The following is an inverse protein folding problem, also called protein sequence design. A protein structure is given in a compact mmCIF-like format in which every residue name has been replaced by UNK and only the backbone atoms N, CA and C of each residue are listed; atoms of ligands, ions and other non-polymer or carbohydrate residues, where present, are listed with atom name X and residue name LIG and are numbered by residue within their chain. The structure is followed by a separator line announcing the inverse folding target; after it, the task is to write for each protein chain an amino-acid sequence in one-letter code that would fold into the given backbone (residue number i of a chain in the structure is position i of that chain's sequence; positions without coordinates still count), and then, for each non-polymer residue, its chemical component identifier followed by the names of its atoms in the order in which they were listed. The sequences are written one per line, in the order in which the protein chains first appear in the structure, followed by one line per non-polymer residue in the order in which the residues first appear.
data_IF_632470874215
#
_entry.id   IF_632470874215
#
_cell.length_a   1.000
_cell.length_b   1.000
_cell.length_c   1.000
_cell.angle_alpha   90.00
_cell.angle_beta   90.00
_cell.angle_gamma   90.00
#
_symmetry.space_group_name_H-M   'P 1'
#
loop_
_entity.id
_entity.type
_entity.pdbx_description
1 polymer ?
#
# COMPACT_ATOMS: atom_id res chain seq x y z
N UNK A 1 -94.09 5.07 -58.67
CA UNK A 1 -92.61 4.67 -57.72
C UNK A 1 -92.64 3.53 -57.18
N UNK A 2 -91.50 2.53 -57.39
CA UNK A 2 -91.40 1.61 -57.51
C UNK A 2 -90.81 1.26 -55.76
N UNK A 3 -91.00 1.27 -54.51
CA UNK A 3 -90.33 1.38 -53.08
C UNK A 3 -88.75 -0.10 -53.31
N UNK A 4 -89.01 -0.55 -54.33
CA UNK A 4 -87.89 -1.49 -54.25
C UNK A 4 -86.21 -0.84 -54.86
N UNK A 5 -86.63 -0.13 -55.80
CA UNK A 5 -85.98 0.64 -56.27
C UNK A 5 -84.95 1.44 -55.30
N UNK A 6 -85.48 2.31 -54.79
CA UNK A 6 -85.19 3.05 -53.62
C UNK A 6 -84.41 2.52 -52.51
N UNK A 7 -85.08 1.60 -51.71
CA UNK A 7 -84.15 1.19 -51.17
C UNK A 7 -82.99 0.36 -51.51
N UNK A 8 -82.80 -0.15 -52.51
CA UNK A 8 -81.64 -0.74 -52.71
C UNK A 8 -80.62 0.90 -53.10
N UNK A 9 -81.09 1.84 -53.72
CA UNK A 9 -80.56 2.87 -53.86
C UNK A 9 -79.64 3.54 -52.67
N UNK A 10 -80.53 3.81 -51.59
CA UNK A 10 -80.07 4.01 -50.24
C UNK A 10 -79.51 3.41 -49.67
N UNK A 11 -79.42 1.78 -49.83
CA UNK A 11 -77.91 0.94 -49.20
C UNK A 11 -76.69 0.85 -50.27
N UNK A 12 -77.25 1.35 -51.51
CA UNK A 12 -75.72 1.58 -52.01
C UNK A 12 -75.14 2.90 -51.65
N UNK A 13 -75.62 4.02 -51.62
CA UNK A 13 -75.49 5.14 -50.88
C UNK A 13 -74.71 5.16 -50.02
N UNK A 14 -75.47 4.52 -48.75
CA UNK A 14 -74.52 4.39 -47.62
C UNK A 14 -73.72 3.58 -47.63
N UNK A 15 -73.26 2.42 -48.52
CA UNK A 15 -72.32 1.46 -48.37
C UNK A 15 -71.35 2.47 -49.11
N UNK A 16 -72.05 3.25 -49.80
CA UNK A 16 -70.28 3.97 -50.94
C UNK A 16 -70.03 5.25 -49.68
N UNK A 17 -71.02 5.68 -48.60
CA UNK A 17 -70.30 6.84 -47.68
C UNK A 17 -70.06 5.70 -46.88
N UNK A 18 -69.90 4.59 -46.42
CA UNK A 18 -69.04 3.69 -45.14
C UNK A 18 -67.74 3.65 -45.97
N UNK A 19 -67.67 3.27 -47.43
CA UNK A 19 -65.99 3.15 -47.92
C UNK A 19 -65.45 4.71 -47.97
N UNK A 20 -66.01 5.53 -48.32
CA UNK A 20 -65.37 6.70 -48.32
C UNK A 20 -64.93 7.14 -47.36
N UNK A 21 -65.41 6.68 -45.89
CA UNK A 21 -65.55 7.41 -44.51
C UNK A 21 -63.90 6.22 -44.20
N UNK A 22 -64.34 5.57 -44.65
CA UNK A 22 -63.11 4.43 -44.36
C UNK A 22 -61.64 4.85 -45.29
N UNK A 23 -61.66 5.03 -46.22
CA UNK A 23 -60.94 5.49 -47.28
C UNK A 23 -60.40 6.66 -46.71
N UNK A 24 -60.63 7.45 -45.66
CA UNK A 24 -60.55 9.04 -45.06
C UNK A 24 -59.51 8.76 -44.18
N UNK A 25 -60.25 7.68 -43.28
CA UNK A 25 -59.54 7.04 -42.08
C UNK A 25 -58.37 6.18 -42.52
N UNK A 26 -58.09 5.75 -43.40
CA UNK A 26 -56.96 4.42 -43.74
C UNK A 26 -55.78 5.40 -43.98
N UNK A 27 -56.57 6.79 -45.07
CA UNK A 27 -55.51 7.46 -45.18
C UNK A 27 -54.94 8.52 -44.45
N UNK A 28 -56.08 8.91 -43.20
CA UNK A 28 -55.01 10.07 -41.93
C UNK A 28 -54.40 8.30 -41.09
N UNK A 29 -54.37 7.60 -41.16
CA UNK A 29 -53.29 6.30 -40.81
C UNK A 29 -52.09 6.49 -41.31
N UNK A 30 -52.04 6.78 -41.99
CA UNK A 30 -50.41 6.57 -42.64
C UNK A 30 -49.31 7.74 -42.59
N UNK A 31 -50.47 8.52 -42.13
CA UNK A 31 -48.51 9.80 -41.56
C UNK A 31 -48.60 9.70 -40.21
N UNK A 32 -50.01 9.09 -39.08
CA UNK A 32 -49.78 8.83 -37.74
C UNK A 32 -48.63 7.07 -38.15
N UNK A 33 -48.69 6.62 -38.80
CA UNK A 33 -47.60 5.51 -38.30
C UNK A 33 -46.48 6.33 -39.28
N UNK A 34 -46.16 6.70 -40.39
CA UNK A 34 -44.98 7.11 -40.37
C UNK A 34 -43.95 7.96 -39.48
N UNK A 35 -44.85 8.99 -38.67
CA UNK A 35 -44.39 9.45 -37.27
C UNK A 35 -44.31 8.75 -36.11
N UNK A 36 -45.09 7.45 -36.18
CA UNK A 36 -44.90 6.75 -35.10
C UNK A 36 -43.49 5.62 -35.10
N UNK A 37 -43.22 5.65 -36.33
CA UNK A 37 -41.72 5.13 -37.08
C UNK A 37 -40.72 5.83 -36.98
N UNK A 38 -41.02 6.55 -37.15
CA UNK A 38 -39.73 7.90 -37.14
C UNK A 38 -39.43 8.22 -35.72
N UNK A 39 -40.54 8.42 -34.47
CA UNK A 39 -39.91 8.32 -33.54
C UNK A 39 -39.28 7.17 -32.88
N UNK A 40 -39.95 5.79 -33.28
CA UNK A 40 -38.96 4.92 -33.27
C UNK A 40 -37.65 4.68 -33.56
N UNK A 41 -37.42 5.32 -34.53
CA UNK A 41 -35.82 4.82 -35.23
C UNK A 41 -34.96 6.01 -34.06
N UNK A 42 -35.33 7.03 -33.97
CA UNK A 42 -35.13 8.01 -33.00
C UNK A 42 -35.06 7.78 -31.34
N UNK A 43 -35.95 7.07 -30.91
CA UNK A 43 -35.72 6.57 -29.97
C UNK A 43 -35.13 5.88 -29.57
N UNK A 44 -34.85 4.89 -30.55
CA UNK A 44 -33.53 3.38 -30.70
C UNK A 44 -32.22 3.85 -30.87
N UNK A 45 -32.14 5.25 -31.72
CA UNK A 45 -30.52 5.69 -31.90
C UNK A 45 -30.53 6.25 -30.44
N UNK A 46 -31.14 6.88 -29.79
CA UNK A 46 -31.02 7.70 -28.37
C UNK A 46 -30.69 6.77 -27.46
N UNK A 47 -31.44 5.56 -27.70
CA UNK A 47 -31.12 4.98 -26.80
C UNK A 47 -29.86 3.96 -26.73
N UNK A 48 -29.31 4.01 -28.05
CA UNK A 48 -27.91 3.05 -28.32
C UNK A 48 -26.33 4.15 -28.30
N UNK A 49 -26.67 5.62 -28.26
CA UNK A 49 -26.17 6.69 -27.87
C UNK A 49 -25.98 6.47 -26.23
N UNK A 50 -26.88 6.57 -25.48
CA UNK A 50 -27.17 6.36 -23.75
C UNK A 50 -26.25 5.14 -23.54
N UNK A 51 -26.62 3.89 -23.97
CA UNK A 51 -26.18 3.00 -23.80
C UNK A 51 -24.67 2.90 -24.03
N UNK A 52 -24.07 3.24 -25.05
CA UNK A 52 -22.74 3.12 -25.00
C UNK A 52 -22.34 4.39 -24.31
N UNK A 53 -22.45 5.40 -23.67
CA UNK A 53 -22.31 6.10 -22.90
C UNK A 53 -22.11 5.71 -22.00
N UNK A 54 -23.61 4.94 -21.24
CA UNK A 54 -23.05 4.13 -19.98
C UNK A 54 -22.08 3.13 -19.43
N UNK A 55 -21.82 2.53 -20.73
CA UNK A 55 -20.31 1.72 -20.80
C UNK A 55 -19.47 2.11 -20.88
N UNK A 56 -19.21 3.45 -21.60
CA UNK A 56 -17.85 3.81 -20.95
C UNK A 56 -17.70 4.17 -19.84
N UNK A 57 -19.01 5.12 -19.31
CA UNK A 57 -18.81 5.65 -17.58
C UNK A 57 -18.64 4.08 -16.43
N UNK A 58 -19.23 2.93 -16.77
CA UNK A 58 -18.69 1.96 -15.83
C UNK A 58 -17.83 1.28 -15.87
N UNK A 59 -16.64 1.68 -17.30
CA UNK A 59 -15.39 1.12 -17.72
C UNK A 59 -14.88 2.29 -16.79
N UNK A 60 -14.86 3.27 -16.87
CA UNK A 60 -14.39 4.33 -16.23
C UNK A 60 -14.35 4.58 -14.77
N UNK A 61 -15.38 4.11 -13.93
CA UNK A 61 -15.91 3.87 -12.73
C UNK A 61 -15.28 2.79 -12.30
N UNK A 62 -15.38 1.65 -13.26
CA UNK A 62 -14.66 0.51 -12.86
C UNK A 62 -13.10 0.30 -12.11
N UNK A 63 -12.44 1.20 -13.27
CA UNK A 63 -10.86 1.95 -13.36
C UNK A 63 -10.73 2.53 -12.54
N UNK A 64 -10.90 3.44 -12.18
CA UNK A 64 -10.93 4.46 -10.78
C UNK A 64 -10.92 3.93 -9.59
N UNK A 65 -12.21 3.00 -9.54
CA UNK A 65 -12.34 1.73 -8.29
C UNK A 65 -11.21 0.85 -8.07
N UNK A 66 -10.86 0.24 -9.18
CA UNK A 66 -9.59 -0.95 -8.93
C UNK A 66 -8.20 0.02 -8.28
N UNK A 67 -8.25 1.22 -9.16
CA UNK A 67 -6.86 2.07 -8.50
C UNK A 67 -7.10 2.30 -7.33
N UNK A 68 -8.17 3.48 -6.97
CA UNK A 68 -8.39 3.70 -5.34
C UNK A 68 -8.40 2.28 -4.29
N UNK A 69 -8.52 1.10 -4.71
CA UNK A 69 -8.93 0.12 -4.22
C UNK A 69 -7.60 -0.31 -3.74
N UNK A 70 -6.73 -0.37 -4.88
CA UNK A 70 -5.15 -1.02 -4.82
C UNK A 70 -4.46 0.11 -3.89
N UNK A 71 -4.49 1.73 -4.25
CA UNK A 71 -4.02 2.42 -3.42
C UNK A 71 -4.41 2.13 -1.83
N UNK A 72 -5.52 1.86 -1.49
CA UNK A 72 -6.30 1.65 -0.06
C UNK A 72 -5.63 0.67 0.11
N UNK A 73 -5.23 -0.57 -0.23
CA UNK A 73 -4.67 -2.01 0.20
C UNK A 73 -3.31 -0.99 0.79
N UNK A 74 -2.64 -0.88 -0.39
CA UNK A 74 -1.27 -0.44 0.10
C UNK A 74 -1.11 0.33 0.67
N UNK A 75 -1.39 1.35 0.87
CA UNK A 75 -1.86 2.32 2.49
C UNK A 75 -1.87 1.44 3.39
N UNK A 76 -2.65 0.45 3.83
CA UNK A 76 -2.95 0.06 5.03
C UNK A 76 -1.87 -0.94 5.03
N UNK A 77 -2.00 -1.99 4.23
CA UNK A 77 -0.58 -2.51 4.19
C UNK A 77 0.84 -1.73 4.77
N UNK A 78 1.06 -0.85 4.21
CA UNK A 78 2.17 -0.17 4.60
C UNK A 78 2.26 0.48 6.39
N UNK A 79 0.94 0.65 6.66
CA UNK A 79 1.05 0.71 7.83
C UNK A 79 0.90 -0.41 8.88
N UNK A 80 0.40 -1.38 8.40
CA UNK A 80 0.73 -2.83 9.26
C UNK A 80 1.84 -3.33 9.64
N UNK A 81 2.52 -2.88 7.82
CA UNK A 81 4.05 -3.39 8.19
C UNK A 81 4.86 -2.51 8.65
N UNK A 82 5.06 -0.89 9.13
CA UNK A 82 5.15 0.12 10.09
C UNK A 82 5.26 -0.59 11.42
N UNK A 83 3.71 -0.85 11.92
CA UNK A 83 3.46 -1.54 13.46
C UNK A 83 4.09 -2.51 13.53
N UNK A 84 4.22 -3.84 12.41
CA UNK A 84 4.83 -4.74 12.90
C UNK A 84 6.65 -4.48 13.28
N UNK A 85 7.09 -4.22 12.20
CA UNK A 85 8.75 -3.58 12.49
C UNK A 85 8.58 -3.09 13.89
N UNK A 86 7.70 -1.83 14.39
CA UNK A 86 7.64 -1.42 15.73
C UNK A 86 7.55 -2.30 16.73
N UNK A 87 6.77 -3.21 16.84
CA UNK A 87 6.35 -4.13 17.72
C UNK A 87 7.27 -5.42 17.61
N UNK A 88 7.85 -5.51 16.65
CA UNK A 88 9.32 -6.76 16.53
C UNK A 88 10.65 -6.21 17.15
N UNK A 89 10.54 -4.84 16.95
CA UNK A 89 11.96 -3.97 17.35
C UNK A 89 11.75 -4.54 18.69
N UNK A 90 10.17 -3.89 19.27
CA UNK A 90 10.46 -4.05 20.78
C UNK A 90 10.52 -4.89 21.39
N UNK A 91 9.56 -6.16 20.89
CA UNK A 91 9.82 -7.47 21.32
C UNK A 91 11.50 -8.08 21.47
N UNK A 92 12.12 -8.01 20.37
CA UNK A 92 13.41 -8.00 19.98
C UNK A 92 14.56 -7.56 21.38
N UNK A 93 14.41 -6.29 21.16
CA UNK A 93 14.99 -5.19 22.32
C UNK A 93 14.20 -5.68 24.16
N UNK A 94 13.40 -6.30 23.58
CA UNK A 94 13.01 -7.18 25.20
C UNK A 94 13.64 -8.22 25.42
N UNK A 95 13.59 -9.11 24.80
CA UNK A 95 14.32 -10.15 24.98
C UNK A 95 15.71 -10.10 24.85
N UNK A 96 16.04 -9.17 23.98
CA UNK A 96 17.84 -8.90 24.20
C UNK A 96 17.96 -8.44 25.36
N UNK A 97 17.27 -7.94 26.36
CA UNK A 97 17.79 -6.94 27.71
C UNK A 97 17.41 -8.68 28.60
N UNK A 98 16.65 -9.26 28.19
CA UNK A 98 16.48 -10.53 29.52
C UNK A 98 17.92 -11.70 28.95
N UNK A 99 17.67 -11.83 27.64
CA UNK A 99 19.14 -12.39 27.79
C UNK A 99 20.32 -12.16 28.12
N UNK A 100 20.77 -10.53 28.19
CA UNK A 100 21.77 -9.89 28.57
C UNK A 100 22.22 -10.02 30.42
N UNK A 101 20.42 -9.91 30.69
CA UNK A 101 20.63 -9.73 32.19
C UNK A 101 20.64 -11.61 32.64
N UNK A 102 20.36 -12.32 32.11
CA UNK A 102 20.32 -13.82 32.54
C UNK A 102 21.41 -15.10 32.03
N UNK A 103 22.25 -14.39 30.79
CA UNK A 103 23.16 -15.09 30.39
C UNK A 103 24.67 -14.36 30.54
N UNK A 104 24.78 -12.48 30.12
CA UNK A 104 25.59 -12.10 29.61
C UNK A 104 26.15 -11.52 31.01
N UNK A 105 25.62 -10.87 31.86
CA UNK A 105 25.74 -9.97 33.19
C UNK A 105 26.29 -11.03 33.98
N UNK A 106 26.00 -11.97 34.09
CA UNK A 106 26.44 -13.40 35.31
C UNK A 106 27.62 -13.99 34.92
N UNK A 107 27.99 -13.87 33.08
CA UNK A 107 28.76 -14.37 32.78
C UNK A 107 30.47 -13.53 32.83
N UNK A 108 29.65 -11.88 32.56
CA UNK A 108 31.21 -10.93 32.48
C UNK A 108 31.56 -10.65 34.56
N UNK A 109 30.31 -10.69 35.61
CA UNK A 109 30.80 -11.00 36.33
C UNK A 109 31.71 -11.99 36.91
N UNK A 110 31.49 -13.54 36.67
CA UNK A 110 32.55 -14.77 36.81
C UNK A 110 33.46 -14.35 35.57
N UNK A 111 34.01 -13.66 34.95
CA UNK A 111 35.54 -12.99 33.95
C UNK A 111 36.05 -12.43 34.78
N UNK A 112 35.07 -11.18 35.48
CA UNK A 112 35.44 -9.81 35.99
C UNK A 112 35.91 -10.09 37.33
N UNK A 113 35.15 -10.68 37.98
CA UNK A 113 35.83 -10.95 39.75
C UNK A 113 37.29 -11.82 39.58
N UNK A 114 37.73 -12.30 39.27
CA UNK A 114 39.22 -12.67 38.78
C UNK A 114 39.79 -11.57 38.38
N UNK A 115 39.55 -10.98 37.76
CA UNK A 115 40.49 -9.68 37.15
C UNK A 115 40.46 -8.91 37.84
N UNK A 116 39.30 -8.09 38.70
CA UNK A 116 39.27 -7.09 39.69
C UNK A 116 40.51 -7.85 40.92
N UNK A 117 39.89 -9.22 41.65
CA UNK A 117 40.93 -9.48 42.45
C UNK A 117 42.84 -9.43 41.84
N UNK A 118 42.73 -9.84 40.60
CA UNK A 118 44.59 -9.69 40.15
C UNK A 118 44.67 -8.00 40.12
N UNK A 119 43.80 -7.11 39.82
CA UNK A 119 43.31 -5.39 39.80
C UNK A 119 44.21 -5.12 41.33
N UNK A 120 43.13 -5.50 42.21
CA UNK A 120 43.78 -5.43 43.63
C UNK A 120 45.04 -5.90 44.81
N UNK A 121 45.08 -7.25 43.57
CA UNK A 121 46.56 -7.87 44.36
C UNK A 121 47.81 -7.43 43.51
N UNK A 122 47.63 -6.14 42.56
CA UNK A 122 48.83 -5.32 41.36
C UNK A 122 48.53 -4.20 42.26
N UNK A 123 47.76 -3.69 43.36
CA UNK A 123 48.11 -2.18 43.88
C UNK A 123 49.70 -2.00 44.14
N UNK A 124 50.65 -2.81 44.41
CA UNK A 124 51.86 -2.94 44.71
C UNK A 124 53.09 -3.59 43.94
N UNK A 125 53.00 -4.33 43.07
CA UNK A 125 54.02 -4.78 42.70
C UNK A 125 54.61 -3.91 41.57
N UNK A 126 54.16 -2.44 41.37
CA UNK A 126 54.97 -1.31 40.44
C UNK A 126 56.12 -0.68 41.20
N UNK A 127 55.99 -0.30 42.75
CA UNK A 127 56.48 -0.25 43.74
C UNK A 127 58.01 -1.37 43.57
N UNK A 128 57.58 -2.61 43.69
CA UNK A 128 59.35 -3.20 43.86
C UNK A 128 59.52 -3.49 42.40
N UNK A 129 59.14 -2.83 41.65
CA UNK A 129 59.58 -3.12 39.79
C UNK A 129 60.61 -2.16 39.51
N UNK A 130 59.92 -0.41 40.30
CA UNK A 130 60.36 0.30 40.38
C UNK A 130 61.71 0.94 40.96
N UNK A 131 62.17 -0.18 41.87
CA UNK A 131 63.09 -0.31 43.07
C UNK A 131 64.50 -0.74 42.04
N UNK A 132 63.88 -2.13 41.86
CA UNK A 132 65.06 -2.78 40.95
C UNK A 132 65.54 -2.14 40.00
N UNK A 133 64.59 -1.33 39.45
CA UNK A 133 64.66 -0.62 37.72
C UNK A 133 65.89 0.61 38.25
N UNK A 134 65.67 1.17 39.40
CA UNK A 134 66.47 2.56 40.71
C UNK A 134 67.89 1.77 40.63
N UNK A 135 67.80 0.82 41.24
CA UNK A 135 69.08 -0.08 41.66
C UNK A 135 69.80 -0.25 40.17
N UNK A 136 69.64 -1.18 39.63
CA UNK A 136 70.43 -1.38 38.02
C UNK A 136 70.65 -0.03 37.78
N UNK A 137 69.67 1.51 37.53
CA UNK A 137 70.37 2.15 36.93
C UNK A 137 71.79 2.92 37.74
N UNK A 138 71.43 3.18 39.15
CA UNK A 138 72.53 3.41 40.19
C UNK A 138 74.45 2.57 39.98
N UNK A 139 73.85 1.47 39.97
CA UNK A 139 74.99 0.50 39.92
C UNK A 139 75.49 0.78 38.49
N UNK A 140 74.67 0.77 37.53
CA UNK A 140 75.22 0.78 35.69
C UNK A 140 75.93 2.06 35.83
N UNK A 141 76.00 3.12 36.86
CA UNK A 141 75.94 4.89 36.75
C UNK A 141 77.57 4.75 37.64
N UNK A 142 77.67 3.94 38.73
CA UNK A 142 78.42 3.53 39.47
C UNK A 142 80.05 2.88 38.89
N UNK A 143 79.46 1.80 38.03
CA UNK A 143 80.11 0.55 37.36
C UNK A 143 80.70 1.81 36.01
N UNK A 144 79.87 2.23 35.56
CA UNK A 144 80.47 3.26 34.17
C UNK A 144 81.61 4.58 34.39
N UNK A 145 81.37 5.09 35.97
CA UNK A 145 82.09 6.24 35.97
C UNK A 145 83.34 5.43 36.75
N UNK A 146 83.40 4.49 37.47
CA UNK A 146 84.60 3.60 38.00
C UNK A 146 85.63 3.13 36.44
N UNK A 147 84.92 2.56 35.56
CA UNK A 147 85.36 2.68 34.72
C UNK A 147 86.06 3.33 33.97
N UNK A 148 85.44 4.71 33.66
CA UNK A 148 85.55 5.96 33.15
C UNK A 148 87.02 6.55 34.15
N UNK A 149 86.60 5.93 35.35
CA UNK A 149 88.02 6.65 36.33
C UNK A 149 89.18 5.72 36.05
N UNK A 150 89.34 4.89 35.68
CA UNK A 150 90.35 3.70 35.94
C UNK A 150 91.00 3.66 34.36
N UNK A 151 90.44 4.35 33.59
CA UNK A 151 90.72 4.38 32.32
C UNK A 151 91.27 5.83 31.98
N UNK A 152 91.62 6.61 32.51
CA UNK A 152 92.13 8.02 32.52
C UNK A 152 93.47 8.23 33.38
N UNK A 153 93.89 7.17 33.99
CA UNK A 153 95.19 7.32 35.18
C UNK A 153 95.91 5.76 34.63
#
# INVERSE_FOLDING_TARGET
MNPHGSAREALIAEALGDLAHLLERAEALQPAMLESRQALLDAHAQLAQQLATFEAQVVGFTEHAKVHTAKHIQARTDEATRQLVRLQTKAMSEAAQVLFKEEIQPTLQRLAAPMYQLLHRVEHPWEGWLTHAATVVVTSSVTCTLTLYLWVW
#
